data_IF_472739153254
#
_entry.id   IF_472739153254
#
_cell.length_a   1.000
_cell.length_b   1.000
_cell.length_c   1.000
_cell.angle_alpha   90.00
_cell.angle_beta   90.00
_cell.angle_gamma   90.00
#
_symmetry.space_group_name_H-M   'P 1'
#
loop_
_entity.id
_entity.type
_entity.pdbx_description
1 polymer ?
#
# COMPACT_ATOMS: atom_id res chain seq x y z
N UNK A 1 3.91 0.43 15.32
CA UNK A 1 5.10 1.30 15.40
C UNK A 1 4.70 2.49 14.30
N UNK A 2 4.53 3.95 14.46
CA UNK A 2 3.83 4.65 13.39
C UNK A 2 4.98 5.44 12.48
N UNK A 3 5.83 5.30 12.96
CA UNK A 3 7.30 6.31 12.33
C UNK A 3 7.48 5.07 11.06
N UNK A 4 7.21 3.86 11.32
CA UNK A 4 7.36 2.63 9.80
C UNK A 4 6.74 3.35 8.70
N UNK A 5 5.93 3.86 8.96
CA UNK A 5 4.86 4.13 7.90
C UNK A 5 5.71 5.55 7.01
N UNK A 6 6.60 6.11 7.41
CA UNK A 6 7.08 7.43 6.66
C UNK A 6 8.72 6.62 6.68
N UNK A 7 9.40 6.46 7.29
CA UNK A 7 10.58 5.65 7.21
C UNK A 7 10.97 4.05 7.30
N UNK A 8 11.62 3.89 6.72
CA UNK A 8 12.07 2.36 6.85
C UNK A 8 13.66 1.89 6.60
N UNK A 9 14.13 1.38 7.46
CA UNK A 9 15.90 1.16 7.63
C UNK A 9 16.11 0.46 6.19
N UNK A 10 17.45 0.22 6.06
CA UNK A 10 17.89 -0.72 4.60
C UNK A 10 17.59 -1.99 5.13
N UNK A 11 17.16 -2.66 3.72
CA UNK A 11 16.42 -4.21 3.90
C UNK A 11 15.35 -4.14 5.02
N UNK A 12 14.23 -3.14 5.42
CA UNK A 12 13.21 -3.32 6.20
C UNK A 12 12.12 -2.90 4.80
N UNK A 13 10.98 -3.76 4.84
CA UNK A 13 10.11 -3.39 3.98
C UNK A 13 8.95 -2.24 4.95
N UNK A 14 7.79 -1.82 4.64
CA UNK A 14 6.72 -0.70 5.22
C UNK A 14 5.56 -1.91 5.72
N UNK A 15 4.41 -2.02 5.96
CA UNK A 15 3.76 -2.68 5.96
C UNK A 15 2.95 -3.40 4.75
N UNK A 16 2.83 -4.67 5.11
CA UNK A 16 2.48 -5.61 4.03
C UNK A 16 1.33 -4.66 3.16
N UNK A 17 0.01 -4.51 3.89
CA UNK A 17 -0.46 -3.73 3.12
C UNK A 17 -0.78 -2.95 1.90
N UNK A 18 0.82 -2.19 2.03
CA UNK A 18 1.32 -1.13 0.89
C UNK A 18 1.40 -2.07 -0.36
N UNK A 19 2.46 -2.97 0.18
CA UNK A 19 2.54 -3.78 -1.07
C UNK A 19 1.70 -4.64 -1.73
N UNK A 20 0.84 -5.33 -0.88
CA UNK A 20 -0.75 -6.32 -1.38
C UNK A 20 -1.73 -5.08 -2.05
N UNK A 21 -1.27 -3.53 -1.96
CA UNK A 21 -2.15 -2.38 -2.88
C UNK A 21 -1.55 -2.40 -3.99
N UNK A 22 -0.50 -2.41 -3.93
CA UNK A 22 0.43 -1.98 -5.15
C UNK A 22 0.31 -3.06 -5.94
N UNK A 23 0.19 -4.33 -5.89
CA UNK A 23 0.16 -5.34 -6.03
C UNK A 23 -1.16 -5.59 -6.71
N UNK A 24 -2.22 -4.97 -6.43
CA UNK A 24 -3.72 -5.15 -6.94
C UNK A 24 -4.13 -3.34 -7.94
N UNK A 25 -2.75 -2.86 -8.40
CA UNK A 25 -2.72 -1.79 -8.88
C UNK A 25 -3.78 -2.19 -10.69
N UNK A 26 -3.30 -3.40 -11.39
CA UNK A 26 -3.76 -3.16 -12.44
C UNK A 26 -5.49 -4.51 -12.58
N UNK A 27 -5.86 -4.72 -11.27
CA UNK A 27 -7.49 -5.03 -10.96
C UNK A 27 -8.10 -3.74 -11.09
N UNK A 28 -9.35 -4.00 -11.98
CA UNK A 28 -10.31 -3.19 -12.74
C UNK A 28 -10.90 -2.28 -11.24
N UNK A 29 -11.31 -3.33 -10.16
CA UNK A 29 -11.73 -2.19 -8.79
C UNK A 29 -10.61 -0.87 -8.54
N UNK A 30 -9.25 -1.74 -8.38
CA UNK A 30 -8.60 -0.84 -7.84
C UNK A 30 -7.82 0.02 -8.77
N UNK A 31 -8.19 0.12 -10.14
CA UNK A 31 -8.08 1.36 -11.24
C UNK A 31 -7.98 2.61 -10.15
N UNK A 32 -9.41 2.98 -9.65
CA UNK A 32 -9.50 4.32 -8.78
C UNK A 32 -8.88 4.67 -8.04
N UNK A 33 -7.76 4.26 -7.21
CA UNK A 33 -6.82 4.19 -6.13
C UNK A 33 -5.74 4.87 -6.66
N UNK A 34 -5.65 4.85 -8.28
CA UNK A 34 -4.59 5.19 -9.02
C UNK A 34 -3.12 4.88 -8.48
N UNK A 35 -2.73 3.45 -8.16
CA UNK A 35 -2.21 2.99 -7.66
C UNK A 35 -0.86 2.42 -8.72
N UNK A 36 0.37 2.50 -8.37
CA UNK A 36 2.07 1.95 -9.02
C UNK A 36 2.54 1.20 -8.30
N UNK A 37 3.50 0.48 -9.06
CA UNK A 37 4.21 -0.23 -8.34
C UNK A 37 5.19 0.32 -7.13
N UNK A 38 5.56 -0.70 -6.32
CA UNK A 38 5.93 -0.08 -4.72
C UNK A 38 7.26 0.59 -4.83
N UNK A 39 7.77 0.96 -6.01
CA UNK A 39 9.59 1.53 -6.22
C UNK A 39 8.54 3.01 -6.61
N UNK A 40 7.65 2.82 -7.16
CA UNK A 40 6.92 4.56 -7.33
C UNK A 40 6.55 5.26 -6.23
N UNK A 41 6.44 4.99 -5.01
CA UNK A 41 6.06 5.57 -3.75
C UNK A 41 7.34 5.74 -2.86
N UNK A 42 7.45 6.97 -2.54
CA UNK A 42 8.69 6.70 -1.39
C UNK A 42 8.47 6.42 0.06
N UNK A 43 7.40 5.95 0.27
CA UNK A 43 6.83 5.17 1.45
C UNK A 43 6.84 3.53 1.36
N UNK A 44 7.16 3.33 0.10
CA UNK A 44 7.57 1.57 -0.07
C UNK A 44 8.64 1.68 -0.63
N UNK A 45 9.66 2.29 -1.13
CA UNK A 45 11.18 2.80 -1.77
C UNK A 45 12.43 3.02 -0.63
N UNK A 46 12.26 3.22 0.41
CA UNK A 46 13.21 3.62 1.32
C UNK A 46 14.28 2.66 1.39
N UNK A 47 13.63 1.70 1.96
CA UNK A 47 14.31 0.42 2.76
C UNK A 47 15.07 -0.79 1.67
N UNK A 48 14.87 -0.53 0.25
CA UNK A 48 15.34 -0.96 -0.77
C UNK A 48 15.12 -2.37 -1.29
N UNK A 49 14.16 -3.15 -0.55
CA UNK A 49 13.40 -4.46 -0.53
C UNK A 49 11.87 -4.43 -0.75
N UNK A 50 11.61 -4.79 -2.00
CA UNK A 50 9.75 -4.84 -2.40
C UNK A 50 9.44 -6.24 -2.34
N UNK A 51 9.71 -7.41 -2.01
CA UNK A 51 9.64 -8.91 -2.17
C UNK A 51 10.32 -9.24 -0.84
N UNK A 52 9.04 -9.85 -0.44
CA UNK A 52 9.37 -11.62 0.40
C UNK A 52 9.66 -12.87 -0.17
N UNK A 53 10.82 -13.62 -0.06
CA UNK A 53 10.64 -14.80 -0.80
C UNK A 53 9.97 -15.72 -0.94
N UNK A 54 9.06 -16.33 -1.27
CA UNK A 54 7.71 -17.43 -0.95
C UNK A 54 6.49 -16.39 -0.65
N UNK A 55 6.42 -14.95 -0.60
CA UNK A 55 5.08 -14.27 -0.17
C UNK A 55 4.67 -14.13 -1.93
N UNK A 56 3.41 -13.96 -1.60
CA UNK A 56 2.61 -13.23 -3.00
C UNK A 56 1.76 -12.22 -2.55
N UNK A 57 1.97 -11.04 -2.62
CA UNK A 57 1.21 -10.03 -2.20
C UNK A 57 -0.22 -9.31 -2.55
N UNK A 58 -0.26 -10.34 -3.67
CA UNK A 58 -1.84 -9.79 -4.49
C UNK A 58 -2.81 -11.06 -3.52
N UNK A 59 -1.97 -12.33 -3.87
CA UNK A 59 -2.56 -13.49 -3.17
C UNK A 59 -3.27 -13.18 -1.80
N UNK A 60 -2.29 -12.34 -0.62
CA UNK A 60 -2.46 -11.68 0.47
C UNK A 60 -3.46 -11.23 0.77
N UNK A 61 -3.46 -9.61 -0.12
CA UNK A 61 -4.75 -8.75 -0.28
C UNK A 61 -5.73 -9.35 -0.56
N UNK A 62 -5.98 -10.76 -0.82
CA UNK A 62 -7.32 -11.38 -1.29
C UNK A 62 -7.59 -12.05 0.34
N UNK A 63 -6.90 -12.54 0.94
CA UNK A 63 -7.02 -13.36 1.92
C UNK A 63 -7.26 -11.95 3.16
N UNK A 64 -6.90 -11.04 2.79
CA UNK A 64 -6.69 -10.39 3.97
C UNK A 64 -8.02 -9.45 3.68
N UNK A 65 -9.24 -8.94 2.53
CA UNK A 65 -10.60 -8.88 1.70
C UNK A 65 -11.30 -10.05 2.36
N UNK A 66 -11.18 -11.35 2.24
CA UNK A 66 -11.95 -12.65 2.94
C UNK A 66 -11.76 -12.61 4.64
N UNK A 67 -10.44 -12.15 5.37
CA UNK A 67 -11.07 -11.61 6.59
C UNK A 67 -11.88 -10.77 7.17
N UNK A 68 -11.72 -9.46 6.19
CA UNK A 68 -12.62 -8.01 6.54
C UNK A 68 -13.97 -8.67 6.45
N UNK A 69 -14.42 -9.64 5.20
CA UNK A 69 -15.23 -9.84 5.13
C UNK A 69 -16.38 -11.20 5.81
N UNK A 70 -15.58 -11.91 6.88
CA UNK A 70 -15.87 -12.72 7.65
C UNK A 70 -16.07 -11.44 9.17
N UNK A 71 -15.35 -10.48 8.93
CA UNK A 71 -15.57 -9.93 10.36
C UNK A 71 -16.84 -8.73 10.11
N UNK A 72 -17.69 -8.86 9.45
CA UNK A 72 -18.65 -7.71 8.86
C UNK A 72 -18.31 -6.71 8.14
N UNK A 73 -17.23 -6.79 7.46
CA UNK A 73 -16.29 -5.40 6.78
C UNK A 73 -17.16 -5.32 5.69
N UNK A 74 -18.15 -5.02 5.01
CA UNK A 74 -18.42 -4.60 3.93
C UNK A 74 -17.69 -3.92 2.43
N UNK A 75 -17.66 -4.78 1.04
CA UNK A 75 -16.90 -3.91 0.12
C UNK A 75 -16.94 -2.85 0.33
N UNK A 76 -17.49 -2.02 0.18
CA UNK A 76 -17.41 -0.68 0.15
C UNK A 76 -16.77 -0.23 1.05
N UNK A 77 -16.97 -0.34 2.18
CA UNK A 77 -16.00 -0.11 3.89
C UNK A 77 -14.33 -0.47 3.62
N UNK A 78 -14.70 -1.83 2.67
CA UNK A 78 -13.17 -2.12 3.01
C UNK A 78 -12.67 -1.24 1.27
N UNK A 79 -13.40 -0.64 0.52
CA UNK A 79 -12.66 0.15 -0.63
C UNK A 79 -12.27 1.33 0.19
N UNK A 80 -13.41 1.79 1.13
CA UNK A 80 -13.12 3.38 1.65
C UNK A 80 -11.53 3.51 2.93
N UNK A 81 -11.21 1.96 2.99
CA UNK A 81 -10.01 2.11 4.04
C UNK A 81 -8.71 1.74 3.34
N UNK A 82 -9.23 1.11 1.62
CA UNK A 82 -7.85 1.25 0.42
C UNK A 82 -7.67 2.41 -0.03
N UNK A 83 -8.80 3.03 0.02
CA UNK A 83 -8.57 4.83 -0.08
C UNK A 83 -7.98 5.48 0.66
N UNK A 84 -8.09 5.38 1.84
CA UNK A 84 -7.55 5.87 2.81
C UNK A 84 -5.78 5.10 3.40
N UNK A 85 -5.44 4.26 2.60
CA UNK A 85 -4.17 3.94 2.86
C UNK A 85 -3.52 4.00 1.32
N UNK A 86 -3.91 4.15 0.30
CA UNK A 86 -3.70 4.82 -1.15
C UNK A 86 -3.99 6.50 -0.88
N UNK A 87 -4.16 6.60 -0.28
CA UNK A 87 -4.10 8.03 0.05
C UNK A 87 -2.42 8.95 0.85
N UNK A 88 -2.28 7.54 1.74
CA UNK A 88 -0.80 7.82 2.52
C UNK A 88 0.52 7.65 1.74
N UNK A 89 0.02 7.07 0.52
CA UNK A 89 0.87 6.71 -0.39
C UNK A 89 1.44 7.76 -1.26
N UNK A 90 0.27 8.05 -1.87
CA UNK A 90 0.30 9.14 -2.89
C UNK A 90 0.79 10.86 -2.09
N UNK A 91 0.50 11.08 -0.63
CA UNK A 91 0.87 12.01 0.30
C UNK A 91 2.60 11.72 0.74
N UNK A 92 3.06 10.66 0.85
CA UNK A 92 4.53 10.74 0.11
C UNK A 92 5.15 10.78 -0.51
N UNK A 93 4.30 11.26 -2.21
CA UNK A 93 5.40 11.70 -3.08
C UNK A 93 4.76 12.45 -3.55
N UNK A 94 4.27 13.93 -2.16
CA UNK A 94 4.20 15.35 -2.68
C UNK A 94 5.37 15.60 -2.48
N UNK A 95 6.26 16.52 -3.27
CA UNK A 95 7.05 17.36 -3.01
C UNK A 95 7.34 19.04 -2.54
N UNK A 96 7.29 19.32 -1.42
CA UNK A 96 7.08 20.66 -1.61
C UNK A 96 8.28 21.54 -1.85
N UNK A 97 7.81 22.85 -2.26
CA UNK A 97 9.30 23.41 -2.84
C UNK A 97 8.89 25.24 -2.51
N UNK A 98 9.52 25.98 -1.99
CA UNK A 98 9.86 27.05 -1.58
C UNK A 98 9.18 27.96 -2.53
N UNK A 99 8.12 28.78 -2.69
CA UNK A 99 7.96 29.66 -3.83
C UNK A 99 9.24 30.96 -3.79
N UNK A 100 10.17 30.69 -4.84
CA UNK A 100 11.05 31.71 -4.94
C UNK A 100 10.55 32.92 -5.64
#
# INVERSE_FOLDING_TARGET
EKSRVVFQASSERNYHIFYQLCASRELPEARTLNLKAPEHFRYTNQGGDFQIPGTDDLSDLERTRNAFTVLGVQPDQQMELFRILSSILHLGNVNIQASG
#
